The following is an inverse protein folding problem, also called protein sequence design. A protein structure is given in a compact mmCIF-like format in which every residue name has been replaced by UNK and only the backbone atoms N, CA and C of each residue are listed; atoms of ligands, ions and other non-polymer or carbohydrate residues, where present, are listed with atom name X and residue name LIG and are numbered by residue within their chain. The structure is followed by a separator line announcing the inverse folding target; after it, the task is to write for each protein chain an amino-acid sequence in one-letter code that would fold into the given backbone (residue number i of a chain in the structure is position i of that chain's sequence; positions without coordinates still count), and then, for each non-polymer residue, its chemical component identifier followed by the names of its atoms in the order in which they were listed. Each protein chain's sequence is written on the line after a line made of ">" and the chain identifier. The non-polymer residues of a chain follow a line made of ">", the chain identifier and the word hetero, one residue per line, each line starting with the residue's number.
data_IF_177667075307
#
_entry.id   IF_177667075307
#
_cell.length_a   1.000
_cell.length_b   1.000
_cell.length_c   1.000
_cell.angle_alpha   90.00
_cell.angle_beta   90.00
_cell.angle_gamma   90.00
#
_symmetry.space_group_name_H-M   'P 1'
#
loop_
_entity.id
_entity.type
_entity.pdbx_description
1 polymer ?
#
# COMPACT_ATOMS: atom_id res chain seq x y z
N UNK A 1 11.34 -1.64 22.83
CA UNK A 1 12.93 -2.31 21.98
C UNK A 1 12.41 -2.64 20.98
N UNK A 2 11.44 -3.11 19.91
CA UNK A 2 11.33 -2.93 18.57
C UNK A 2 10.24 -1.63 18.10
N UNK A 3 9.29 -1.70 19.17
CA UNK A 3 8.43 -0.38 18.89
C UNK A 3 8.56 0.86 18.94
N UNK A 4 10.09 1.16 19.34
CA UNK A 4 10.23 2.95 19.49
C UNK A 4 10.93 3.20 18.27
N UNK A 5 11.92 2.06 17.45
CA UNK A 5 12.07 2.72 15.89
C UNK A 5 11.30 2.75 14.70
N UNK A 6 10.25 1.79 15.07
CA UNK A 6 8.88 1.69 13.95
C UNK A 6 7.83 3.22 14.40
N UNK A 7 8.00 3.50 15.43
CA UNK A 7 6.73 4.91 15.67
C UNK A 7 8.26 6.07 15.36
N UNK A 8 9.29 6.19 15.61
CA UNK A 8 9.87 7.09 15.15
C UNK A 8 10.39 7.59 13.54
N UNK A 9 10.09 6.19 12.74
CA UNK A 9 10.64 6.33 11.32
C UNK A 9 8.95 6.88 11.07
N UNK A 10 8.11 6.15 11.78
CA UNK A 10 7.04 6.56 11.05
C UNK A 10 6.06 8.09 11.39
N UNK A 11 6.20 8.50 12.66
CA UNK A 11 6.07 10.02 12.83
C UNK A 11 5.36 10.64 12.29
N UNK A 12 6.31 10.89 11.33
CA UNK A 12 6.08 12.31 10.26
C UNK A 12 5.03 11.68 8.52
N UNK A 13 4.92 10.35 8.59
CA UNK A 13 4.17 10.05 7.28
C UNK A 13 2.51 10.65 7.21
N UNK A 14 1.98 11.16 5.95
CA UNK A 14 1.17 11.42 5.88
C UNK A 14 -0.01 10.55 6.02
N UNK A 15 0.40 9.36 6.21
CA UNK A 15 -0.44 8.17 5.88
C UNK A 15 -0.45 7.14 7.41
N UNK A 16 -0.92 6.10 7.68
CA UNK A 16 -1.69 5.81 8.34
C UNK A 16 -0.32 4.53 8.29
N UNK A 17 0.32 4.23 9.42
CA UNK A 17 1.39 3.04 9.55
C UNK A 17 1.07 2.05 10.55
N UNK A 18 1.30 0.74 10.07
CA UNK A 18 1.29 -0.12 10.85
C UNK A 18 2.10 -1.58 10.61
N UNK A 19 2.40 -1.92 11.74
CA UNK A 19 3.18 -3.68 11.74
C UNK A 19 2.77 -4.27 12.85
N UNK A 20 2.43 -5.68 12.61
CA UNK A 20 1.93 -6.57 13.73
C UNK A 20 3.26 -7.43 14.30
N UNK A 21 4.41 -6.97 13.21
CA UNK A 21 6.05 -7.88 13.71
C UNK A 21 6.41 -9.06 13.47
N UNK A 22 5.18 -9.67 12.51
CA UNK A 22 5.42 -11.07 12.67
C UNK A 22 5.56 -10.90 11.15
N UNK A 23 6.07 -10.28 10.14
CA UNK A 23 6.98 -10.10 8.82
C UNK A 23 5.93 -11.32 7.64
N UNK A 24 6.75 -12.39 7.02
CA UNK A 24 5.76 -13.16 6.00
C UNK A 24 4.82 -13.97 7.24
N UNK A 25 5.37 -14.73 8.78
CA UNK A 25 3.93 -15.19 9.23
C UNK A 25 2.71 -14.20 9.12
N UNK A 26 2.15 -13.07 9.36
CA UNK A 26 1.35 -12.61 9.21
C UNK A 26 0.33 -12.68 8.75
N UNK A 27 -0.83 -13.34 9.28
CA UNK A 27 -2.11 -13.48 8.46
C UNK A 27 -2.36 -13.11 7.41
N UNK A 28 -2.10 -11.19 7.29
CA UNK A 28 -2.38 -10.63 6.50
C UNK A 28 -1.56 -10.77 4.76
N UNK A 29 -0.35 -10.72 5.60
CA UNK A 29 0.76 -11.32 4.43
C UNK A 29 0.15 -12.89 3.41
N UNK A 30 -0.57 -13.77 4.37
CA UNK A 30 -0.77 -14.78 3.57
C UNK A 30 -1.78 -14.53 3.14
N UNK A 31 -2.62 -13.94 3.70
CA UNK A 31 -4.21 -13.80 2.69
C UNK A 31 -3.95 -13.07 1.32
N UNK A 32 -3.09 -12.04 1.26
CA UNK A 32 -2.96 -11.40 -0.02
C UNK A 32 -1.82 -12.18 -0.78
N UNK A 33 -1.48 -13.17 -0.50
CA UNK A 33 0.09 -13.91 -1.22
C UNK A 33 0.98 -12.74 -1.06
N UNK A 34 1.40 -11.70 -0.07
CA UNK A 34 2.48 -10.73 -0.25
C UNK A 34 3.87 -12.04 0.11
N UNK A 35 5.00 -12.11 -0.51
CA UNK A 35 6.20 -12.94 -0.35
C UNK A 35 7.34 -12.26 -0.85
N UNK A 36 7.21 -10.67 -1.57
CA UNK A 36 8.17 -9.87 -1.15
C UNK A 36 7.90 -8.79 -1.14
N UNK A 37 8.78 -7.65 -0.59
CA UNK A 37 9.24 -6.68 -0.10
C UNK A 37 9.86 -5.75 -1.78
N UNK A 38 8.98 -4.42 -2.04
CA UNK A 38 7.98 -3.80 -1.76
C UNK A 38 6.75 -4.81 -2.50
N UNK A 39 5.39 -4.95 -1.94
CA UNK A 39 4.48 -5.07 -2.55
C UNK A 39 2.83 -4.25 -2.38
N UNK A 40 2.84 -3.80 -3.21
CA UNK A 40 1.43 -2.46 -3.55
C UNK A 40 0.33 -3.18 -3.91
N UNK A 41 -0.67 -2.12 -3.14
CA UNK A 41 -2.43 -2.89 -3.65
C UNK A 41 -2.98 -1.50 -4.09
N UNK A 42 -3.59 -1.14 -4.92
CA UNK A 42 -5.01 0.02 -5.49
C UNK A 42 -5.86 -0.72 -4.37
N UNK A 43 -7.20 -0.32 -4.05
CA UNK A 43 -8.45 -0.99 -3.54
C UNK A 43 -9.22 0.08 -3.95
N UNK A 44 -10.69 -0.25 -4.25
CA UNK A 44 -11.61 0.64 -4.39
C UNK A 44 -12.49 1.11 -3.20
N UNK A 45 -13.05 1.52 -3.34
CA UNK A 45 -14.32 2.12 -2.63
C UNK A 45 -15.17 0.74 -1.81
N UNK A 46 -14.95 -0.61 -2.28
CA UNK A 46 -15.71 -1.87 -1.75
C UNK A 46 -14.56 -2.55 -1.21
N UNK A 47 -13.11 -2.09 -1.23
CA UNK A 47 -11.90 -2.70 -0.79
C UNK A 47 -11.87 -3.75 -1.59
N UNK A 48 -11.99 -3.93 -2.97
CA UNK A 48 -12.13 -4.75 -3.72
C UNK A 48 -10.60 -4.67 -4.29
N UNK A 49 -9.83 -5.15 -4.54
CA UNK A 49 -8.54 -5.23 -5.53
C UNK A 49 -8.59 -4.58 -6.88
N UNK A 50 -8.05 -3.56 -6.89
CA UNK A 50 -7.89 -3.07 -8.35
C UNK A 50 -6.97 -2.93 -8.93
N UNK A 51 -5.83 -2.46 -8.45
CA UNK A 51 -4.72 -3.15 -9.06
C UNK A 51 -3.52 -3.80 -7.92
N UNK A 52 -2.45 -4.13 -8.96
CA UNK A 52 -1.27 -4.87 -8.41
C UNK A 52 -0.05 -4.25 -8.80
N UNK A 53 0.44 -3.22 -8.52
CA UNK A 53 1.49 -2.40 -9.28
C UNK A 53 3.15 -2.72 -9.14
N UNK A 54 3.51 -3.11 -9.69
CA UNK A 54 5.16 -3.58 -9.79
C UNK A 54 5.42 -2.22 -9.78
N UNK A 55 5.73 -1.17 -9.44
CA UNK A 55 6.57 0.32 -9.43
C UNK A 55 5.69 1.44 -8.78
N UNK A 56 6.27 2.13 -8.49
CA UNK A 56 5.60 3.82 -8.27
C UNK A 56 5.07 4.52 -9.47
N UNK A 57 5.97 4.38 -10.52
CA UNK A 57 5.75 4.95 -12.06
C UNK A 57 4.00 4.41 -12.45
N UNK A 58 3.69 3.10 -12.00
CA UNK A 58 2.66 2.36 -12.21
C UNK A 58 1.61 2.95 -11.99
N UNK A 59 1.75 3.15 -10.22
CA UNK A 59 0.75 3.97 -9.67
C UNK A 59 0.01 5.04 -10.07
N UNK A 60 1.28 6.11 -10.29
CA UNK A 60 1.43 7.88 -10.71
C UNK A 60 0.71 7.89 -12.43
N UNK A 61 0.80 7.08 -13.31
CA UNK A 61 0.60 6.55 -14.22
C UNK A 61 -1.07 6.78 -14.73
N UNK A 62 -1.37 5.67 -13.47
CA UNK A 62 -2.70 4.77 -12.88
C UNK A 62 -4.08 6.64 -12.51
N UNK A 63 -3.44 6.95 -12.12
CA UNK A 63 -3.78 8.27 -11.07
C UNK A 63 -4.17 9.25 -12.56
N UNK A 64 -3.00 9.63 -12.74
CA UNK A 64 -2.68 10.58 -13.63
C UNK A 64 -3.91 10.45 -14.52
N UNK A 65 -4.07 9.22 -15.06
CA UNK A 65 -5.04 8.86 -16.32
C UNK A 65 -6.80 8.85 -15.24
N UNK A 66 -6.73 8.68 -14.36
CA UNK A 66 -7.93 8.93 -13.51
C UNK A 66 -8.59 10.19 -13.86
N UNK A 67 -7.04 10.98 -13.01
CA UNK A 67 -8.14 12.55 -12.69
C UNK A 67 -8.32 13.16 -14.28
N UNK A 68 -7.45 12.70 -15.53
CA UNK A 68 -7.77 13.29 -16.27
C UNK A 68 -8.97 12.89 -16.78
N UNK A 69 -9.59 11.69 -16.93
CA UNK A 69 -10.70 10.87 -17.22
C UNK A 69 -11.99 12.17 -16.21
N UNK A 70 -11.46 12.36 -15.16
CA UNK A 70 -12.50 13.16 -14.32
C UNK A 70 -12.74 14.54 -14.64
N UNK A 71 -11.63 14.85 -15.02
CA UNK A 71 -12.00 16.52 -15.15
C UNK A 71 -12.47 16.25 -16.88
N UNK A 72 -12.60 15.60 -17.36
CA UNK A 72 -12.95 15.08 -19.08
C UNK A 72 -14.69 15.00 -18.99
N UNK A 73 -15.08 14.55 -18.25
CA UNK A 73 -16.69 14.48 -17.52
C UNK A 73 -17.65 15.77 -17.15
#
# INVERSE_FOLDING_TARGET
>A
NADFGFKDFTKNFPFLSYSDNKKWNSKIAKDYYVSSTPTMFLLDNKREIFLRPNSVKQMDAWVDWYLIKSKNK
#
